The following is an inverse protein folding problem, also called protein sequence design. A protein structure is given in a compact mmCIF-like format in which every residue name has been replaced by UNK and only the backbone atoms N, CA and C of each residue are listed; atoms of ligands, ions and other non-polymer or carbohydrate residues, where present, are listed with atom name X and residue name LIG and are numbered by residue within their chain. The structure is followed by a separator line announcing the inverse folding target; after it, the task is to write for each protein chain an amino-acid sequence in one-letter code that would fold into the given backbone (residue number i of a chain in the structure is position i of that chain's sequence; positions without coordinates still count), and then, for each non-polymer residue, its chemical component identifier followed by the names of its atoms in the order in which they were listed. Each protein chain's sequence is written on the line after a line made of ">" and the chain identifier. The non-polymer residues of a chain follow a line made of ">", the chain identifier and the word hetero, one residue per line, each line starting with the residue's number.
data_IF_869541718453
#
_entry.id   IF_869541718453
#
_cell.length_a   1.000
_cell.length_b   1.000
_cell.length_c   1.000
_cell.angle_alpha   90.00
_cell.angle_beta   90.00
_cell.angle_gamma   90.00
#
_symmetry.space_group_name_H-M   'P 1'
#
loop_
_entity.id
_entity.type
_entity.pdbx_description
1 polymer ?
#
# COMPACT_ATOMS: atom_id res chain seq x y z
N UNK A 1 -1.91 -2.65 45.81
CA UNK A 1 -2.20 -4.25 45.01
C UNK A 1 -3.01 -5.03 44.95
N UNK A 2 -4.34 -5.09 45.16
CA UNK A 2 -5.70 -5.13 45.26
C UNK A 2 -6.14 -4.83 43.97
N UNK A 3 -6.20 -3.13 43.75
CA UNK A 3 -6.51 -2.50 42.69
C UNK A 3 -6.19 -3.18 41.52
N UNK A 4 -4.72 -3.33 41.08
CA UNK A 4 -3.97 -3.37 39.80
C UNK A 4 -3.84 -4.95 39.76
N UNK A 5 -5.33 -5.58 40.36
CA UNK A 5 -5.06 -7.17 40.27
C UNK A 5 -6.37 -7.03 39.48
N UNK A 6 -7.25 -6.17 40.03
CA UNK A 6 -8.28 -6.03 39.55
C UNK A 6 -8.41 -5.45 37.82
N UNK A 7 -7.97 -4.37 37.78
CA UNK A 7 -7.57 -3.95 36.57
C UNK A 7 -6.97 -5.11 35.62
N UNK A 8 -6.31 -5.94 36.07
CA UNK A 8 -5.66 -6.77 35.07
C UNK A 8 -6.68 -7.86 34.72
N UNK A 9 -7.69 -8.16 35.96
CA UNK A 9 -8.40 -8.92 35.49
C UNK A 9 -9.71 -8.35 35.12
N UNK A 10 -9.61 -7.23 34.78
CA UNK A 10 -11.00 -6.35 34.36
C UNK A 10 -10.33 -6.58 32.60
N UNK A 11 -9.28 -6.49 32.20
CA UNK A 11 -8.57 -6.47 30.94
C UNK A 11 -8.69 -7.85 30.39
N UNK A 12 -8.40 -9.09 31.23
CA UNK A 12 -8.37 -10.33 30.88
C UNK A 12 -9.98 -10.85 30.63
N UNK A 13 -11.22 -10.14 31.26
CA UNK A 13 -12.37 -10.24 31.26
C UNK A 13 -12.79 -9.57 29.56
N UNK A 14 -12.51 -8.60 29.06
CA UNK A 14 -12.60 -7.75 28.55
C UNK A 14 -12.02 -8.37 27.17
N UNK A 15 -10.45 -8.92 27.42
CA UNK A 15 -10.12 -9.95 26.24
C UNK A 15 -10.54 -11.40 25.72
N UNK A 16 -11.46 -11.44 26.88
CA UNK A 16 -12.29 -13.12 26.67
C UNK A 16 -13.27 -12.96 26.06
N UNK A 17 -14.04 -11.56 26.69
CA UNK A 17 -15.39 -11.06 25.59
C UNK A 17 -15.16 -10.40 24.34
N UNK A 18 -14.11 -10.42 23.72
CA UNK A 18 -13.89 -9.96 22.34
C UNK A 18 -13.07 -11.20 22.02
N UNK A 19 -12.51 -12.27 22.47
CA UNK A 19 -12.12 -12.96 22.18
C UNK A 19 -13.02 -13.85 21.09
N UNK A 20 -14.15 -14.02 21.34
CA UNK A 20 -15.18 -14.77 20.19
C UNK A 20 -15.23 -13.39 19.30
N UNK A 21 -15.61 -12.60 19.27
CA UNK A 21 -15.56 -11.70 17.94
C UNK A 21 -14.37 -12.16 17.16
N UNK A 22 -12.88 -11.71 17.78
CA UNK A 22 -11.88 -12.00 17.15
C UNK A 22 -11.31 -12.98 16.61
N UNK A 23 -11.87 -14.34 17.36
CA UNK A 23 -11.57 -15.34 17.02
C UNK A 23 -12.50 -15.77 15.60
N UNK A 24 -13.81 -15.48 15.65
CA UNK A 24 -14.86 -15.16 13.96
C UNK A 24 -14.21 -14.14 13.17
N UNK A 25 -13.66 -13.43 13.23
CA UNK A 25 -13.03 -12.42 11.89
C UNK A 25 -11.29 -13.38 11.92
N UNK A 26 -10.85 -13.98 12.86
CA UNK A 26 -9.16 -14.59 12.64
C UNK A 26 -10.08 -15.59 11.80
N UNK A 27 -10.97 -16.16 11.91
CA UNK A 27 -11.31 -17.58 11.01
C UNK A 27 -11.93 -17.57 10.16
N UNK A 28 -12.37 -16.30 9.36
CA UNK A 28 -12.77 -15.47 8.44
C UNK A 28 -11.07 -15.09 7.13
N UNK A 29 -10.48 -14.78 8.08
CA UNK A 29 -8.50 -14.28 7.78
C UNK A 29 -8.23 -15.54 7.15
N UNK A 30 -8.80 -17.08 7.82
CA UNK A 30 -8.05 -18.25 8.05
C UNK A 30 -8.21 -18.81 6.63
N UNK A 31 -9.80 -18.89 6.34
CA UNK A 31 -10.95 -19.13 5.05
C UNK A 31 -10.72 -18.24 3.76
N UNK A 32 -9.96 -16.92 4.11
CA UNK A 32 -9.65 -15.74 2.99
C UNK A 32 -8.09 -16.52 2.30
N UNK A 33 -7.73 -17.76 2.84
CA UNK A 33 -6.33 -18.06 2.23
C UNK A 33 -5.52 -17.16 2.96
N UNK A 34 -4.58 -17.35 4.40
CA UNK A 34 -3.64 -16.65 4.58
C UNK A 34 -2.12 -16.78 3.31
N UNK A 35 -1.47 -15.75 3.28
CA UNK A 35 -1.09 -15.80 2.19
C UNK A 35 0.42 -16.35 3.09
N UNK A 36 1.02 -16.05 4.01
CA UNK A 36 2.10 -16.06 5.22
C UNK A 36 2.77 -17.43 5.35
N UNK A 37 3.95 -17.79 5.28
CA UNK A 37 4.23 -18.91 5.86
C UNK A 37 4.66 -18.68 7.51
N UNK A 38 5.15 -17.24 8.23
CA UNK A 38 5.50 -16.70 9.27
C UNK A 38 4.42 -16.69 10.27
N UNK A 39 4.80 -17.52 10.94
CA UNK A 39 4.39 -17.94 12.39
C UNK A 39 3.57 -18.96 12.44
N UNK A 40 4.09 -20.50 11.76
CA UNK A 40 3.29 -21.58 11.32
C UNK A 40 3.49 -22.29 13.01
N UNK A 41 3.76 -21.58 13.75
CA UNK A 41 4.81 -22.52 14.81
C UNK A 41 3.63 -22.73 15.83
N UNK A 42 3.16 -23.73 16.24
CA UNK A 42 1.89 -24.27 17.02
C UNK A 42 1.42 -22.82 18.26
N UNK A 43 2.37 -22.40 18.71
CA UNK A 43 1.72 -21.28 19.72
C UNK A 43 1.57 -19.73 18.78
N UNK A 44 1.92 -19.56 17.78
CA UNK A 44 1.48 -18.96 16.92
C UNK A 44 -0.14 -18.72 16.38
N UNK A 45 -0.39 -19.93 16.34
CA UNK A 45 -1.93 -19.92 16.26
C UNK A 45 -2.54 -19.75 17.18
N UNK A 46 -2.13 -20.34 18.35
CA UNK A 46 -3.14 -20.36 19.48
C UNK A 46 -3.63 -19.12 19.34
N UNK A 47 -2.32 -17.89 19.53
CA UNK A 47 -2.13 -16.71 20.15
C UNK A 47 -3.07 -15.96 18.75
N UNK A 48 -2.86 -16.16 17.48
CA UNK A 48 -4.19 -15.85 16.64
C UNK A 48 -5.46 -16.07 16.76
N UNK A 49 -5.27 -17.89 17.12
CA UNK A 49 -7.27 -17.90 17.10
C UNK A 49 -7.99 -16.92 18.51
N UNK A 50 -7.28 -16.79 19.49
CA UNK A 50 -7.47 -15.97 20.55
C UNK A 50 -7.97 -14.71 20.67
N UNK A 51 -7.31 -14.08 19.04
CA UNK A 51 -7.28 -12.46 18.96
C UNK A 51 -6.20 -11.75 19.42
N UNK A 52 -5.35 -12.46 20.05
CA UNK A 52 -4.05 -11.49 21.21
C UNK A 52 -3.01 -10.85 19.96
N UNK A 53 -3.00 -11.34 19.16
CA UNK A 53 -2.03 -10.81 17.73
C UNK A 53 -2.36 -9.61 17.03
N UNK A 54 -4.06 -9.27 17.29
CA UNK A 54 -4.41 -8.22 16.55
C UNK A 54 -4.83 -6.73 17.75
N UNK A 55 -4.92 -7.32 18.89
CA UNK A 55 -4.76 -6.36 20.34
C UNK A 55 -3.69 -6.03 19.94
N UNK A 56 -2.76 -7.07 20.10
CA UNK A 56 -1.25 -6.57 19.85
C UNK A 56 -1.06 -5.14 18.84
N UNK A 57 -1.08 -5.61 17.75
CA UNK A 57 -1.54 -4.73 16.67
C UNK A 57 -1.90 -3.22 16.85
N UNK A 58 -3.34 -3.61 17.47
CA UNK A 58 -3.90 -1.86 17.61
C UNK A 58 -3.31 -1.69 18.71
N UNK A 59 -2.03 -2.24 19.55
CA UNK A 59 -1.45 -1.46 20.87
C UNK A 59 -0.14 -0.91 19.92
N UNK A 60 0.38 -1.40 19.03
CA UNK A 60 1.15 -0.88 18.63
C UNK A 60 1.32 -0.23 17.85
N UNK A 61 -0.33 -0.15 16.70
CA UNK A 61 -0.73 1.04 16.16
C UNK A 61 -0.42 2.18 16.94
N UNK A 62 -1.15 2.45 18.19
CA UNK A 62 -1.34 3.54 19.33
C UNK A 62 -0.01 4.09 19.50
N UNK A 63 0.69 3.44 19.95
CA UNK A 63 2.67 3.31 19.86
C UNK A 63 2.82 4.08 18.78
N UNK A 64 2.72 3.51 17.63
CA UNK A 64 3.35 4.16 16.15
C UNK A 64 2.62 5.77 16.05
N UNK A 65 1.46 5.88 15.82
CA UNK A 65 0.71 7.29 16.21
C UNK A 65 1.48 8.28 17.23
N UNK A 66 1.87 7.81 18.53
CA UNK A 66 2.85 8.83 18.99
C UNK A 66 4.05 8.85 18.70
N UNK A 67 4.51 8.08 18.42
CA UNK A 67 6.17 8.20 17.67
C UNK A 67 6.20 9.00 16.59
N UNK A 68 4.95 8.65 15.43
CA UNK A 68 5.01 9.82 14.63
C UNK A 68 5.11 11.24 15.22
N UNK A 69 4.11 11.74 16.29
CA UNK A 69 3.69 12.71 16.68
C UNK A 69 4.94 13.46 17.50
N UNK A 70 5.76 12.60 18.23
CA UNK A 70 6.88 12.99 19.14
C UNK A 70 7.77 13.45 18.17
N UNK A 71 8.47 12.58 16.86
CA UNK A 71 9.20 13.18 16.06
C UNK A 71 8.78 13.73 14.78
N UNK A 72 7.51 14.64 14.90
CA UNK A 72 7.36 15.99 13.65
C UNK A 72 8.26 17.09 14.24
N UNK A 73 9.69 17.43 13.46
CA UNK A 73 10.10 18.65 13.81
C UNK A 73 11.36 18.41 14.33
N UNK A 74 11.73 16.92 14.01
CA UNK A 74 12.94 16.92 14.80
C UNK A 74 13.67 16.64 13.34
N UNK A 75 15.14 17.34 14.08
CA UNK A 75 16.46 17.65 12.87
C UNK A 75 16.91 16.09 12.29
N UNK A 76 16.54 14.83 13.08
CA UNK A 76 17.22 13.54 12.37
C UNK A 76 16.07 12.71 11.96
N UNK A 77 15.50 13.33 10.39
CA UNK A 77 14.80 12.61 9.93
C UNK A 77 15.32 11.09 9.67
N UNK A 78 16.27 10.92 9.34
CA UNK A 78 16.32 9.32 9.40
C UNK A 78 16.61 8.40 10.29
N UNK A 79 15.80 8.95 11.65
CA UNK A 79 15.79 8.16 12.43
C UNK A 79 14.42 8.15 12.68
N UNK A 80 13.92 9.36 12.53
CA UNK A 80 12.31 9.30 12.86
C UNK A 80 11.56 8.29 11.46
N UNK A 81 11.85 8.48 10.29
CA UNK A 81 11.79 7.48 9.25
C UNK A 81 11.95 6.09 9.37
N UNK A 82 12.99 5.72 9.98
CA UNK A 82 13.49 4.75 10.17
C UNK A 82 12.83 3.53 11.18
N UNK A 83 12.48 4.60 12.55
CA UNK A 83 11.28 4.09 13.60
C UNK A 83 9.80 3.87 12.90
N UNK A 84 9.23 4.65 12.22
CA UNK A 84 8.26 4.28 11.29
C UNK A 84 7.73 3.13 10.48
N UNK A 85 9.30 2.67 9.58
CA UNK A 85 8.87 1.55 9.00
C UNK A 85 9.16 0.78 9.90
N UNK A 86 10.13 0.72 10.39
CA UNK A 86 9.94 -0.45 11.84
C UNK A 86 9.12 -0.49 12.39
N UNK A 87 8.34 0.03 13.00
CA UNK A 87 7.12 -0.09 14.12
C UNK A 87 5.77 -0.13 12.74
N UNK A 88 5.94 -0.30 11.67
CA UNK A 88 4.90 -0.70 10.60
C UNK A 88 5.32 -2.29 10.26
N UNK A 89 6.25 -2.71 10.09
CA UNK A 89 7.32 -3.97 10.04
C UNK A 89 6.47 -5.23 11.86
N UNK A 90 6.35 -4.37 12.38
CA UNK A 90 6.42 -5.03 13.87
C UNK A 90 4.53 -5.19 14.28
N UNK A 91 4.05 -4.19 13.62
CA UNK A 91 2.09 -4.07 13.18
C UNK A 91 2.04 -5.27 12.00
N UNK A 92 2.11 -5.10 11.02
CA UNK A 92 2.36 -6.31 10.01
C UNK A 92 2.52 -7.44 10.41
N UNK A 93 3.58 -7.98 11.07
CA UNK A 93 3.56 -9.11 11.48
C UNK A 93 2.84 -10.01 12.50
N UNK A 94 2.32 -8.73 13.36
CA UNK A 94 1.03 -9.38 14.11
C UNK A 94 0.04 -9.30 13.52
N UNK A 95 -0.25 -8.34 12.67
CA UNK A 95 -1.84 -8.40 11.66
C UNK A 95 -1.48 -7.81 10.43
N UNK A 96 -1.27 -8.56 9.58
CA UNK A 96 -1.06 -8.25 8.09
C UNK A 96 -2.04 -7.92 7.25
N UNK A 97 -3.48 -7.75 7.75
CA UNK A 97 -4.37 -7.68 6.81
C UNK A 97 -4.93 -6.40 7.68
N UNK A 98 -4.21 -5.59 8.31
CA UNK A 98 -4.48 -4.15 8.98
C UNK A 98 -4.30 -3.08 8.09
N UNK A 99 -5.15 -3.13 7.37
CA UNK A 99 -4.98 -1.94 5.83
C UNK A 99 -4.69 -0.78 6.62
N UNK A 100 -5.07 -0.34 8.03
CA UNK A 100 -4.75 1.21 8.60
C UNK A 100 -3.31 0.75 8.99
N UNK A 101 -2.31 0.43 9.70
CA UNK A 101 -1.09 0.30 9.30
C UNK A 101 -0.26 0.75 8.08
N UNK A 102 -0.54 0.16 6.81
CA UNK A 102 -0.26 0.40 5.68
C UNK A 102 -0.29 1.42 5.40
N UNK A 103 -1.63 2.27 5.17
CA UNK A 103 -2.44 3.45 4.86
C UNK A 103 -1.48 4.82 5.85
N UNK A 104 -1.42 4.31 7.14
CA UNK A 104 -0.99 5.28 7.67
C UNK A 104 0.09 5.90 7.88
N UNK A 105 1.47 4.67 7.59
CA UNK A 105 2.73 4.37 8.23
C UNK A 105 3.52 5.09 6.57
N UNK A 106 2.75 4.35 5.65
CA UNK A 106 3.34 4.68 4.45
C UNK A 106 2.83 6.20 3.80
N UNK A 107 1.47 6.78 4.83
CA UNK A 107 1.33 7.96 4.06
C UNK A 107 1.89 9.08 4.78
N UNK A 108 2.58 8.82 6.22
CA UNK A 108 3.37 9.36 6.49
C UNK A 108 4.62 9.63 6.04
N UNK A 109 5.52 8.52 5.58
CA UNK A 109 6.65 9.16 5.04
C UNK A 109 6.47 9.48 3.81
N UNK A 110 5.09 9.43 3.07
CA UNK A 110 4.98 9.97 1.22
C UNK A 110 4.48 11.16 1.50
N UNK A 111 3.94 11.75 2.28
CA UNK A 111 3.40 12.70 2.13
C UNK A 111 3.71 13.89 3.52
N UNK A 112 4.44 13.63 4.28
CA UNK A 112 4.73 14.64 5.38
C UNK A 112 6.64 15.06 4.55
N UNK A 113 6.17 16.60 4.48
CA UNK A 113 6.78 17.71 3.40
C UNK A 113 8.77 16.91 3.90
N UNK A 114 8.63 16.84 5.60
CA UNK A 114 9.65 16.63 6.16
C UNK A 114 10.76 15.46 6.13
N UNK A 115 9.93 13.89 5.48
CA UNK A 115 10.25 12.74 5.52
C UNK A 115 10.30 12.68 3.98
N UNK A 116 9.25 12.85 2.71
CA UNK A 116 9.23 12.46 1.87
C UNK A 116 10.37 11.08 1.20
N UNK A 117 10.24 10.30 2.00
CA UNK A 117 10.67 9.06 2.11
C UNK A 117 9.97 7.88 1.22
N UNK A 118 10.25 8.00 -0.37
CA UNK A 118 8.91 7.33 -0.84
C UNK A 118 9.33 6.10 -1.36
N UNK A 119 11.07 5.93 -1.21
CA UNK A 119 10.89 4.28 -1.04
C UNK A 119 10.80 3.54 0.55
N UNK A 120 10.61 3.91 1.71
CA UNK A 120 10.03 3.19 2.56
C UNK A 120 8.94 3.59 2.43
N UNK A 121 7.98 4.43 1.98
CA UNK A 121 6.72 4.35 1.69
C UNK A 121 5.74 3.36 0.38
N UNK A 122 6.73 3.04 -0.59
CA UNK A 122 6.06 1.90 -1.43
C UNK A 122 6.62 0.94 -0.73
N UNK A 123 7.32 0.66 -0.16
CA UNK A 123 8.07 -1.17 0.35
C UNK A 123 6.15 -1.06 1.24
N UNK A 124 6.02 -0.06 2.22
CA UNK A 124 4.93 -0.43 3.01
C UNK A 124 3.33 -0.48 2.46
N UNK A 125 3.54 0.37 1.19
CA UNK A 125 2.13 0.18 0.47
C UNK A 125 1.97 -1.52 0.03
N UNK A 126 3.16 -1.77 -0.98
CA UNK A 126 3.51 -2.91 -1.39
C UNK A 126 3.53 -4.30 -0.98
N UNK A 127 3.77 -4.04 0.82
CA UNK A 127 3.22 -5.33 1.72
C UNK A 127 2.00 -4.97 2.00
N UNK A 128 1.26 -4.17 2.20
CA UNK A 128 -0.36 -3.61 2.36
C UNK A 128 -0.60 -4.59 1.44
N UNK A 129 -0.38 -4.22 0.03
CA UNK A 129 -1.33 -4.42 -1.09
C UNK A 129 -1.00 -6.57 -1.35
N UNK A 130 -0.11 -7.16 -0.95
CA UNK A 130 0.71 -8.06 -1.00
C UNK A 130 -0.45 -9.20 -0.36
N UNK A 131 -0.94 -8.07 1.04
CA UNK A 131 -1.89 -9.04 1.90
C UNK A 131 -3.56 -8.13 1.72
N UNK A 132 -3.48 -7.17 0.78
CA UNK A 132 -4.78 -6.91 0.65
C UNK A 132 -5.00 -6.40 -0.60
N UNK A 133 -5.08 -7.11 -1.68
CA UNK A 133 -4.83 -6.77 -3.35
C UNK A 133 -6.09 -6.36 -3.88
N UNK A 134 -7.77 -6.76 -3.00
CA UNK A 134 -8.44 -5.58 -3.81
C UNK A 134 -8.88 -4.20 -2.58
N UNK A 135 -7.85 -3.83 -1.88
CA UNK A 135 -7.97 -2.38 -0.83
C UNK A 135 -7.43 -1.19 -2.32
N UNK A 136 -8.58 -0.52 -2.84
CA UNK A 136 -9.10 0.36 -3.01
C UNK A 136 -8.04 1.87 -2.47
N UNK A 137 -8.05 1.73 -1.25
CA UNK A 137 -7.36 2.88 -0.09
C UNK A 137 -5.77 2.98 -0.44
N UNK A 138 -5.67 1.46 -0.41
CA UNK A 138 -3.76 1.26 -1.10
C UNK A 138 -3.82 1.39 -1.68
N UNK A 139 -4.07 1.32 -3.02
CA UNK A 139 -3.75 1.86 -4.14
C UNK A 139 -4.04 3.18 -4.57
N UNK A 140 -4.71 3.99 -4.51
CA UNK A 140 -5.14 4.89 -4.48
C UNK A 140 -3.71 6.06 -3.65
N UNK A 141 -3.23 5.47 -2.17
CA UNK A 141 -2.42 5.73 -2.05
C UNK A 141 -0.96 6.14 -2.32
N UNK A 142 -1.21 4.99 -3.33
CA UNK A 142 0.52 4.25 -3.77
C UNK A 142 0.61 5.26 -4.93
N UNK A 143 -0.30 4.98 -5.49
CA UNK A 143 -0.76 6.29 -6.90
C UNK A 143 -0.09 8.02 -6.35
N UNK A 144 -1.13 7.86 -5.81
CA UNK A 144 -0.72 9.47 -5.44
C UNK A 144 0.81 9.47 -4.51
N UNK A 145 1.24 8.53 -3.89
CA UNK A 145 2.99 8.38 -3.51
C UNK A 145 3.73 8.87 -4.81
N UNK A 146 3.74 7.65 -5.66
CA UNK A 146 4.08 7.62 -7.09
C UNK A 146 4.07 8.95 -7.63
N UNK A 147 3.16 9.64 -8.01
CA UNK A 147 3.09 10.96 -8.55
C UNK A 147 3.29 12.05 -7.81
N UNK A 148 3.63 11.74 -6.94
CA UNK A 148 4.58 13.02 -6.03
C UNK A 148 6.32 12.88 -5.83
N UNK A 149 6.64 11.14 -6.22
CA UNK A 149 7.75 10.67 -6.32
C UNK A 149 8.90 11.86 -7.34
N UNK A 150 9.77 11.77 -7.15
CA UNK A 150 10.65 12.18 -8.25
C UNK A 150 11.79 10.94 -8.46
N UNK A 151 11.89 10.08 -7.95
CA UNK A 151 12.72 8.60 -7.89
C UNK A 151 12.49 7.65 -7.99
N UNK A 152 13.30 6.43 -8.83
CA UNK A 152 12.88 4.90 -8.56
C UNK A 152 11.57 4.68 -9.33
N UNK A 153 11.20 5.43 -10.26
CA UNK A 153 10.06 5.16 -11.00
C UNK A 153 9.38 4.23 -11.49
N UNK A 154 10.50 3.69 -12.14
CA UNK A 154 10.73 1.94 -12.99
C UNK A 154 10.50 0.97 -12.08
N UNK A 155 10.90 0.75 -10.90
CA UNK A 155 11.04 -0.22 -10.02
C UNK A 155 8.88 -0.06 -9.78
N UNK A 156 8.86 0.57 -9.06
CA UNK A 156 7.13 0.89 -8.57
C UNK A 156 6.40 0.71 -9.73
N UNK A 157 6.77 0.93 -10.72
CA UNK A 157 6.05 0.84 -12.30
C UNK A 157 5.81 -0.46 -12.78
N UNK A 158 6.90 -1.33 -12.24
CA UNK A 158 6.74 -3.12 -12.09
C UNK A 158 6.06 -3.33 -11.43
N UNK A 159 5.62 -3.05 -9.99
CA UNK A 159 4.64 -3.31 -8.89
C UNK A 159 3.27 -3.37 -9.42
N UNK A 160 2.99 -2.21 -9.77
CA UNK A 160 1.99 -1.57 -10.47
C UNK A 160 1.56 -2.90 -11.79
N UNK A 161 2.63 -3.35 -12.75
CA UNK A 161 2.15 -4.22 -13.78
C UNK A 161 1.74 -5.31 -13.28
N UNK A 162 2.45 -5.63 -12.28
CA UNK A 162 2.03 -7.31 -11.82
C UNK A 162 1.08 -6.88 -11.11
N UNK A 163 0.09 -5.99 -10.41
CA UNK A 163 -1.12 -6.05 -10.05
C UNK A 163 -2.20 -5.57 -10.96
N UNK A 164 -1.56 -4.96 -11.83
CA UNK A 164 -3.10 -5.02 -12.72
C UNK A 164 -3.56 -5.94 -13.83
N UNK A 165 -2.17 -7.18 -13.85
CA UNK A 165 -2.06 -8.20 -14.37
C UNK A 165 -2.97 -9.55 -13.83
N UNK A 166 -3.51 -9.15 -12.55
CA UNK A 166 -4.06 -10.21 -11.29
C UNK A 166 -5.34 -9.31 -11.19
N UNK A 167 -5.69 -8.01 -10.96
CA UNK A 167 -7.17 -7.79 -10.78
C UNK A 167 -7.00 -5.87 -11.60
N UNK A 168 -7.55 -6.41 -12.37
CA UNK A 168 -7.85 -5.14 -13.46
C UNK A 168 -8.31 -3.83 -12.66
N UNK A 169 -7.38 -2.57 -12.50
CA UNK A 169 -7.79 -1.14 -11.72
C UNK A 169 -7.75 -0.22 -12.88
N UNK A 170 -8.37 0.41 -12.78
CA UNK A 170 -8.56 1.37 -14.20
C UNK A 170 -7.36 2.71 -13.38
N UNK A 171 -7.81 2.54 -12.01
CA UNK A 171 -7.04 4.02 -11.29
C UNK A 171 -5.46 3.79 -11.64
N UNK A 172 -4.64 2.22 -11.39
CA UNK A 172 -3.82 1.86 -11.76
C UNK A 172 -3.48 1.84 -12.97
N UNK A 173 -4.27 1.48 -13.54
CA UNK A 173 -3.77 1.44 -15.27
C UNK A 173 -3.59 2.43 -15.82
N UNK A 174 -4.34 3.94 -15.68
CA UNK A 174 -4.40 5.31 -15.92
C UNK A 174 -2.88 5.71 -15.32
N UNK A 175 -2.45 5.36 -14.32
CA UNK A 175 -1.02 6.07 -13.45
C UNK A 175 -0.26 5.43 -14.67
N UNK A 176 -0.16 4.12 -14.27
CA UNK A 176 0.63 3.59 -15.16
C UNK A 176 0.72 4.04 -16.92
N UNK A 177 -0.07 4.09 -17.20
CA UNK A 177 -0.16 4.79 -18.53
C UNK A 177 0.22 6.28 -18.67
N UNK A 178 0.27 7.02 -17.90
CA UNK A 178 0.54 8.27 -17.60
C UNK A 178 2.07 8.62 -17.35
N UNK A 179 2.43 7.40 -16.40
CA UNK A 179 3.91 7.59 -15.88
C UNK A 179 4.70 7.12 -16.72
N UNK A 180 4.48 6.09 -17.72
CA UNK A 180 5.02 6.00 -19.15
C UNK A 180 5.45 6.77 -20.08
N UNK A 181 4.20 7.58 -20.64
CA UNK A 181 4.01 8.69 -20.85
C UNK A 181 5.13 9.63 -20.85
N UNK A 182 5.22 10.26 -19.10
CA UNK A 182 6.06 10.99 -18.76
C UNK A 182 7.44 10.54 -18.83
N UNK A 183 7.78 9.07 -19.19
CA UNK A 183 8.93 8.79 -19.02
C UNK A 183 9.57 8.94 -20.79
N UNK A 184 8.89 8.64 -21.49
CA UNK A 184 9.08 8.75 -22.99
C UNK A 184 9.24 10.35 -22.96
N UNK A 185 8.10 11.14 -22.48
CA UNK A 185 8.68 12.90 -22.96
C UNK A 185 9.76 13.10 -22.11
N UNK A 186 10.77 12.76 -21.24
CA UNK A 186 11.40 13.17 -20.88
C UNK A 186 12.73 12.27 -21.18
N UNK A 187 12.62 11.29 -22.09
CA UNK A 187 13.66 10.24 -22.16
C UNK A 187 13.73 9.98 -23.75
N UNK A 188 12.84 10.02 -24.87
CA UNK A 188 12.67 10.03 -26.32
C UNK A 188 12.31 8.49 -26.17
N UNK A 189 12.84 7.56 -25.03
CA UNK A 189 12.81 6.19 -25.58
C UNK A 189 11.34 5.79 -25.71
N UNK A 190 11.10 5.36 -27.38
CA UNK A 190 10.05 4.80 -27.72
C UNK A 190 9.60 3.32 -27.18
N UNK A 191 10.27 2.77 -25.81
CA UNK A 191 9.52 1.40 -25.41
C UNK A 191 9.01 2.15 -24.45
N UNK A 192 9.11 3.31 -23.61
CA UNK A 192 8.01 3.41 -23.09
C UNK A 192 7.27 4.05 -23.65
N UNK A 193 6.67 4.73 -24.86
CA UNK A 193 5.81 5.46 -25.67
C UNK A 193 4.94 4.03 -25.72
N UNK A 194 5.53 2.59 -26.13
CA UNK A 194 4.54 1.81 -26.66
C UNK A 194 3.83 1.43 -25.43
N UNK A 195 5.10 0.98 -24.08
CA UNK A 195 4.17 0.25 -22.72
C UNK A 195 2.97 1.82 -22.55
N UNK A 196 3.12 2.69 -22.46
CA UNK A 196 1.97 3.53 -22.42
C UNK A 196 1.02 3.78 -23.50
N UNK A 197 0.84 3.16 -24.21
CA UNK A 197 0.23 3.24 -25.31
C UNK A 197 -0.92 2.12 -24.98
N UNK A 198 -0.11 0.72 -25.01
CA UNK A 198 -0.44 0.33 -24.13
C UNK A 198 -1.28 0.21 -23.04
N UNK A 199 -0.99 0.68 -21.98
CA UNK A 199 -2.24 0.69 -21.02
C UNK A 199 -3.00 2.01 -21.01
N UNK A 200 -3.19 3.21 -22.04
CA UNK A 200 -4.00 4.04 -22.05
C UNK A 200 -5.17 3.01 -23.34
N UNK A 201 -4.34 2.02 -23.87
CA UNK A 201 -5.30 0.90 -24.95
C UNK A 201 -6.45 0.40 -23.83
N UNK A 202 -5.85 -0.07 -22.95
CA UNK A 202 -7.07 -1.08 -21.99
C UNK A 202 -7.79 -0.11 -21.01
N UNK A 203 -7.44 1.23 -21.57
CA UNK A 203 -8.66 2.61 -20.36
C UNK A 203 -9.80 2.29 -21.92
N UNK A 204 -9.78 2.17 -22.78
CA UNK A 204 -10.72 2.50 -23.62
C UNK A 204 -12.30 1.84 -23.52
N UNK A 205 -12.33 0.33 -23.06
CA UNK A 205 -13.47 -0.18 -22.03
C UNK A 205 -13.67 0.20 -20.73
N UNK A 206 -12.82 0.93 -20.32
CA UNK A 206 -12.82 1.29 -18.67
C UNK A 206 -14.32 1.69 -18.62
N UNK A 207 -14.67 1.75 -17.47
CA UNK A 207 -16.61 1.99 -17.05
C UNK A 207 -16.45 3.79 -16.98
N UNK A 208 -15.35 4.31 -16.51
CA UNK A 208 -15.30 5.49 -16.23
C UNK A 208 -15.48 5.98 -17.75
N UNK A 209 -16.17 6.94 -17.71
CA UNK A 209 -16.25 7.92 -19.07
C UNK A 209 -14.65 8.43 -19.21
N UNK A 210 -14.47 9.27 -18.11
CA UNK A 210 -13.21 10.07 -17.76
C UNK A 210 -11.68 9.43 -18.22
N UNK A 211 -11.65 8.17 -18.11
CA UNK A 211 -10.66 7.59 -18.82
C UNK A 211 -11.05 6.61 -19.89
N UNK A 212 -11.50 6.82 -20.57
CA UNK A 212 -11.90 6.14 -21.71
C UNK A 212 -11.83 7.91 -22.95
N UNK A 213 -12.20 8.36 -22.68
CA UNK A 213 -12.07 9.86 -23.07
C UNK A 213 -10.72 10.33 -23.46
N UNK A 214 -9.95 10.42 -22.09
CA UNK A 214 -8.82 10.90 -22.10
C UNK A 214 -7.42 9.58 -22.88
N UNK A 215 -8.01 8.33 -22.81
CA UNK A 215 -7.33 7.21 -23.27
C UNK A 215 -7.40 7.37 -24.83
N UNK A 216 -8.62 8.08 -25.93
CA UNK A 216 -8.72 8.11 -26.76
C UNK A 216 -7.93 9.26 -27.29
N UNK A 217 -7.62 10.41 -26.85
CA UNK A 217 -6.97 11.39 -27.06
C UNK A 217 -5.72 11.37 -26.92
N UNK A 218 -5.33 10.61 -26.33
CA UNK A 218 -3.83 9.95 -25.95
C UNK A 218 -3.28 9.79 -27.35
N UNK A 219 -4.26 7.91 -27.99
CA UNK A 219 -4.00 7.36 -28.81
C UNK A 219 -3.78 8.24 -29.86
N UNK A 220 -4.70 8.85 -30.18
CA UNK A 220 -5.03 9.85 -31.77
C UNK A 220 -3.26 10.55 -31.57
N UNK A 221 -3.21 11.13 -30.52
CA UNK A 221 -1.97 11.99 -30.62
C UNK A 221 -0.40 11.48 -30.92
N UNK A 222 -0.59 10.22 -30.12
CA UNK A 222 0.73 9.78 -30.67
C UNK A 222 0.47 8.70 -31.98
N UNK A 223 -0.32 8.04 -32.15
CA UNK A 223 -0.89 7.91 -33.94
C UNK A 223 -0.63 8.95 -35.04
N UNK A 224 -0.46 10.46 -34.28
CA UNK A 224 -0.40 11.04 -35.57
C UNK A 224 1.36 10.80 -35.68
N UNK A 225 1.73 11.27 -34.55
CA UNK A 225 3.54 11.36 -34.45
C UNK A 225 3.85 9.83 -35.00
N UNK A 226 3.48 8.85 -34.58
CA UNK A 226 4.48 7.62 -35.47
C UNK A 226 4.19 7.38 -36.83
N UNK A 227 2.78 8.22 -37.32
CA UNK A 227 2.82 8.11 -38.68
C UNK A 227 3.65 9.35 -39.04
N UNK A 228 3.93 10.71 -39.00
CA UNK A 228 5.07 11.41 -39.23
C UNK A 228 6.11 10.94 -39.19
N UNK A 229 6.28 9.89 -38.24
CA UNK A 229 8.20 9.51 -38.03
C UNK A 229 8.07 8.19 -39.33
N UNK A 230 7.24 8.12 -40.08
CA UNK A 230 7.48 6.88 -41.06
C UNK A 230 7.53 7.94 -42.29
N UNK A 231 7.59 9.30 -42.59
CA UNK A 231 7.39 9.96 -43.58
C UNK A 231 9.00 10.76 -44.01
N UNK A 232 9.46 10.59 -42.90
CA UNK A 232 11.02 10.71 -43.23
C UNK A 232 12.02 9.40 -43.04
#
# INVERSE_FOLDING_TARGET
>A
MKRSIIFFLLGIMILTGLNSRLAEADRELAERGYAGREGLVQGTVTARLMGAKRAGAGLLWVKQVVVVGENLGIDDVDMATRAIAEGSEKISYLDPYFEGNYQFSGSILAFIRTYRRFDLAFDIFRRGLEYNPESEVLKKYMAGALASSRGNILEIMKIFEEIVAETRDDLLINTLAFTYEQAYENTENMEFLKRSLYYWAMLLDSKDERYRVRAEEKIEKYNYLISSLKVK
#
